data_IF_405608556448
#
_entry.id   IF_405608556448
#
_cell.length_a   1.000
_cell.length_b   1.000
_cell.length_c   1.000
_cell.angle_alpha   90.00
_cell.angle_beta   90.00
_cell.angle_gamma   90.00
#
_symmetry.space_group_name_H-M   'P 1'
#
loop_
_entity.id
_entity.type
_entity.pdbx_description
1 polymer ?
#
# COMPACT_ATOMS: atom_id res chain seq x y z
N UNK A 1 12.17 26.61 9.82
CA UNK A 1 12.92 25.43 10.82
C UNK A 1 11.89 24.42 10.03
N UNK A 2 12.40 23.71 8.84
CA UNK A 2 11.59 22.10 9.01
C UNK A 2 11.56 21.53 10.39
N UNK A 3 10.33 21.38 10.74
CA UNK A 3 9.92 20.36 11.76
C UNK A 3 10.41 19.06 11.42
N UNK A 4 11.11 18.30 12.20
CA UNK A 4 11.05 17.03 11.07
C UNK A 4 10.29 15.78 12.50
N UNK A 5 9.60 15.62 12.20
CA UNK A 5 8.50 14.38 12.65
C UNK A 5 8.57 13.39 12.12
N UNK A 6 9.14 12.25 12.99
CA UNK A 6 8.84 10.76 12.55
C UNK A 6 8.32 10.20 13.04
N UNK A 7 7.64 8.42 12.37
CA UNK A 7 6.87 7.58 12.91
C UNK A 7 8.03 6.25 13.11
N UNK A 8 7.82 5.29 13.96
CA UNK A 8 8.56 4.61 14.45
C UNK A 8 8.58 3.84 13.15
N UNK A 9 9.31 2.18 13.40
CA UNK A 9 8.97 1.77 12.43
C UNK A 9 8.46 0.04 12.64
N UNK A 10 8.18 0.20 14.12
CA UNK A 10 7.18 -1.10 14.48
C UNK A 10 5.53 -0.04 14.22
N UNK A 11 5.34 0.82 14.10
CA UNK A 11 3.86 1.42 13.86
C UNK A 11 3.84 1.44 12.35
N UNK A 12 4.89 1.47 11.86
CA UNK A 12 5.05 1.93 10.40
C UNK A 12 4.64 0.42 9.52
N UNK A 13 5.29 -0.82 10.40
CA UNK A 13 4.95 -2.03 10.67
C UNK A 13 3.09 -2.19 10.16
N UNK A 14 2.68 -1.95 11.05
CA UNK A 14 1.48 -2.11 11.36
C UNK A 14 0.20 -1.06 10.59
N UNK A 15 0.85 -0.04 10.40
CA UNK A 15 0.04 0.90 9.27
C UNK A 15 0.45 -0.32 8.12
N UNK A 16 0.72 -0.90 7.43
CA UNK A 16 1.19 -1.90 6.18
C UNK A 16 0.40 -2.64 6.41
N UNK A 17 0.37 -3.53 7.13
CA UNK A 17 -1.06 -4.53 7.76
C UNK A 17 -2.35 -3.81 7.61
N UNK A 18 -2.59 -3.09 8.41
CA UNK A 18 -3.88 -2.57 8.25
C UNK A 18 -4.56 -1.68 6.70
N UNK A 19 -2.97 -1.06 6.19
CA UNK A 19 -3.33 -0.51 4.57
C UNK A 19 -3.99 -1.62 3.63
N UNK A 20 -3.71 -2.83 3.78
CA UNK A 20 -4.18 -3.64 3.06
C UNK A 20 -5.50 -4.01 2.67
N UNK A 21 -6.06 -3.33 3.92
CA UNK A 21 -7.60 -3.83 4.22
C UNK A 21 -8.28 -2.10 3.55
N UNK A 22 -7.40 -1.29 3.21
CA UNK A 22 -7.53 0.08 2.66
C UNK A 22 -7.40 0.64 1.11
N UNK A 23 -8.16 0.46 0.30
CA UNK A 23 -8.27 0.49 -1.21
C UNK A 23 -7.56 2.03 -1.38
N UNK A 24 -6.11 2.76 -1.88
CA UNK A 24 -6.55 4.62 -2.20
C UNK A 24 -5.55 5.11 -1.33
N UNK A 25 -5.17 4.51 -0.10
CA UNK A 25 -4.02 5.10 0.61
C UNK A 25 -2.63 4.84 0.52
N UNK A 26 -1.80 5.89 0.22
CA UNK A 26 -0.40 5.68 0.54
C UNK A 26 -0.07 5.86 2.07
N UNK A 27 1.03 5.40 2.54
CA UNK A 27 1.09 5.52 4.22
C UNK A 27 1.39 6.83 4.57
N UNK A 28 1.88 8.11 3.54
CA UNK A 28 1.59 9.28 4.14
C UNK A 28 0.12 10.18 4.08
N UNK A 29 -0.70 9.21 3.13
CA UNK A 29 -1.85 10.00 3.61
C UNK A 29 -2.77 9.58 4.55
N UNK A 30 -2.62 8.12 5.24
CA UNK A 30 -3.15 7.60 5.91
C UNK A 30 -2.77 8.01 7.30
N UNK A 31 -1.72 8.31 7.06
CA UNK A 31 -0.62 9.21 8.63
C UNK A 31 -1.64 10.99 9.09
N UNK A 32 -1.56 11.31 7.98
CA UNK A 32 -2.11 11.97 7.87
C UNK A 32 -3.57 12.41 8.27
N UNK A 33 -4.30 11.58 7.66
CA UNK A 33 -5.85 11.30 8.30
C UNK A 33 -5.71 11.10 9.39
N UNK A 34 -5.38 10.17 10.01
CA UNK A 34 -4.63 9.83 11.59
C UNK A 34 -4.79 11.09 12.77
N UNK A 35 -4.45 12.24 11.85
CA UNK A 35 -3.17 13.04 12.76
C UNK A 35 -5.09 14.04 12.25
N UNK A 36 -5.60 14.46 11.75
CA UNK A 36 -6.76 14.75 11.47
C UNK A 36 -7.80 14.37 12.60
N UNK A 37 -8.00 12.98 12.53
CA UNK A 37 -8.84 12.72 13.58
C UNK A 37 -8.68 13.15 14.88
N UNK A 38 -7.32 13.15 15.43
CA UNK A 38 -7.20 13.30 16.69
C UNK A 38 -6.90 15.19 17.07
N UNK A 39 -7.11 15.63 15.84
CA UNK A 39 -7.56 17.31 15.68
C UNK A 39 -8.65 17.58 15.79
N UNK A 40 -9.22 16.76 15.27
CA UNK A 40 -10.90 16.73 14.70
C UNK A 40 -11.27 16.45 16.78
N UNK A 41 -10.61 15.61 17.05
CA UNK A 41 -11.23 14.99 18.32
C UNK A 41 -11.13 15.57 19.16
N UNK A 42 -9.51 16.37 19.15
CA UNK A 42 -9.41 17.35 20.21
C UNK A 42 -9.85 18.51 20.23
N UNK A 43 -10.51 18.96 19.26
CA UNK A 43 -11.23 20.17 19.15
C UNK A 43 -12.34 20.05 19.63
N UNK A 44 -12.99 18.81 20.15
CA UNK A 44 -13.98 18.47 21.24
C UNK A 44 -13.72 18.64 22.71
N UNK A 45 -12.46 19.11 22.77
CA UNK A 45 -11.44 19.16 24.21
C UNK A 45 -11.66 17.69 25.08
N UNK A 46 -11.79 16.95 23.97
CA UNK A 46 -12.17 15.09 25.11
C UNK A 46 -10.87 15.13 24.78
N UNK A 47 -9.93 14.97 24.67
CA UNK A 47 -7.87 14.57 24.89
C UNK A 47 -7.42 14.99 26.08
N UNK A 48 -6.93 13.83 27.31
CA UNK A 48 -6.56 14.11 28.34
C UNK A 48 -4.84 13.22 28.55
N UNK A 49 -4.30 14.49 28.90
CA UNK A 49 -3.10 14.04 29.15
C UNK A 49 -2.90 12.78 29.73
N UNK A 50 -3.28 11.74 30.30
CA UNK A 50 -3.47 10.65 30.83
C UNK A 50 -3.32 9.38 30.07
N UNK A 51 -4.35 9.71 28.74
CA UNK A 51 -4.56 8.95 27.67
C UNK A 51 -3.40 8.95 25.87
N UNK A 52 -2.32 10.18 26.83
CA UNK A 52 -1.36 10.16 25.46
C UNK A 52 -0.54 9.39 25.86
N UNK A 53 0.52 8.94 24.65
CA UNK A 53 1.60 7.84 25.29
C UNK A 53 2.23 8.89 26.04
N UNK A 54 3.23 7.74 26.88
CA UNK A 54 4.04 8.62 28.01
C UNK A 54 5.30 9.27 27.56
N UNK A 55 6.00 8.49 26.66
CA UNK A 55 7.12 9.22 26.09
C UNK A 55 7.32 8.70 24.21
N UNK A 56 8.15 9.45 23.91
CA UNK A 56 7.97 8.85 22.08
C UNK A 56 9.17 7.51 22.66
N UNK A 57 8.48 6.45 21.51
CA UNK A 57 9.44 5.52 21.79
C UNK A 57 11.12 5.56 21.88
N UNK A 58 11.55 5.24 23.24
CA UNK A 58 12.68 5.56 23.52
C UNK A 58 13.68 4.52 22.64
N UNK A 59 13.99 4.56 21.29
CA UNK A 59 14.81 3.82 20.50
C UNK A 59 15.43 4.60 19.37
N UNK A 60 17.05 4.30 19.60
CA UNK A 60 17.86 5.26 18.92
C UNK A 60 17.37 4.84 17.34
N UNK A 61 16.91 5.69 16.73
CA UNK A 61 16.62 6.09 15.03
C UNK A 61 17.80 5.19 14.65
N UNK A 62 17.96 3.84 13.94
CA UNK A 62 18.57 3.65 12.58
C UNK A 62 17.66 3.75 11.21
N UNK A 63 16.54 3.99 11.55
CA UNK A 63 15.18 4.02 10.53
C UNK A 63 13.76 4.69 11.19
N UNK A 64 13.62 5.70 10.53
CA UNK A 64 12.63 6.60 10.91
C UNK A 64 11.88 7.08 9.45
N UNK A 65 10.22 7.12 9.40
CA UNK A 65 9.79 7.94 8.26
C UNK A 65 9.46 9.20 8.64
N UNK A 66 9.93 10.12 7.85
CA UNK A 66 9.65 11.42 8.24
C UNK A 66 8.11 11.66 7.49
N UNK A 67 7.25 12.69 8.39
CA UNK A 67 5.84 13.09 8.38
C UNK A 67 5.82 14.36 7.71
N UNK A 68 5.37 14.80 6.67
CA UNK A 68 5.64 16.14 6.33
C UNK A 68 4.20 16.93 6.34
N UNK A 69 3.99 17.54 7.40
CA UNK A 69 2.33 18.27 7.49
C UNK A 69 2.48 19.75 7.61
N UNK A 70 1.15 20.16 7.22
CA UNK A 70 1.11 21.91 6.96
C UNK A 70 0.80 22.87 8.21
N UNK A 71 1.97 23.94 8.03
CA UNK A 71 1.74 24.79 9.64
C UNK A 71 0.61 25.08 10.05
N UNK A 72 -0.43 24.79 9.73
CA UNK A 72 -2.23 25.00 10.24
C UNK A 72 -1.68 23.92 11.27
N UNK A 73 -1.66 22.33 10.83
CA UNK A 73 -1.58 21.23 11.82
C UNK A 73 -0.45 21.48 12.73
N UNK A 74 0.69 21.99 12.46
CA UNK A 74 2.05 22.19 13.43
C UNK A 74 1.02 22.72 14.77
N UNK A 75 0.87 24.08 14.19
CA UNK A 75 0.08 25.27 15.02
C UNK A 75 -1.15 24.51 15.99
N UNK A 76 -2.11 23.82 15.45
CA UNK A 76 -2.91 23.20 16.57
C UNK A 76 -2.24 21.92 16.94
N UNK A 77 -1.39 21.22 16.96
CA UNK A 77 -0.11 20.53 17.90
C UNK A 77 0.14 21.21 19.09
N UNK A 78 0.74 22.67 18.50
CA UNK A 78 1.66 22.95 19.47
C UNK A 78 0.31 23.96 20.74
N UNK A 79 -1.08 24.06 20.16
CA UNK A 79 -1.98 24.62 21.39
C UNK A 79 -2.28 23.38 21.97
N UNK A 80 -2.29 21.73 21.30
CA UNK A 80 -2.81 20.71 22.22
C UNK A 80 -1.63 20.38 23.37
N UNK A 81 -0.50 20.48 23.04
CA UNK A 81 1.10 20.59 23.67
C UNK A 81 0.69 21.36 25.02
N UNK A 82 0.71 22.83 24.49
CA UNK A 82 0.57 23.70 25.49
C UNK A 82 -0.74 23.40 26.51
N UNK A 83 -1.77 22.61 26.27
CA UNK A 83 -2.57 22.99 26.99
C UNK A 83 -2.57 21.47 28.28
N UNK A 84 -1.95 19.94 26.85
CA UNK A 84 -1.67 18.94 27.93
C UNK A 84 -0.02 18.95 28.54
N UNK A 85 0.70 19.76 28.47
CA UNK A 85 1.85 19.59 29.62
C UNK A 85 1.69 20.12 30.74
N UNK A 86 0.34 20.97 30.65
CA UNK A 86 0.15 21.19 32.09
C UNK A 86 -0.21 20.42 32.94
N UNK A 87 -0.76 19.47 32.65
CA UNK A 87 -0.69 17.77 33.25
C UNK A 87 0.58 16.64 32.93
N UNK A 88 0.96 17.01 31.82
CA UNK A 88 2.42 16.06 31.84
C UNK A 88 3.33 16.92 30.67
N UNK A 89 4.80 16.65 31.48
CA UNK A 89 5.73 17.89 30.52
C UNK A 89 6.38 17.25 29.36
N UNK A 90 6.11 15.57 29.35
CA UNK A 90 6.95 14.65 28.03
C UNK A 90 6.26 14.79 26.97
N UNK A 91 4.65 15.48 26.51
CA UNK A 91 4.25 15.40 25.55
C UNK A 91 4.82 16.04 24.50
N UNK A 92 5.34 16.18 23.21
CA UNK A 92 5.96 16.70 21.82
C UNK A 92 5.14 16.17 20.89
N UNK A 93 5.37 16.52 19.70
CA UNK A 93 4.51 16.68 18.58
C UNK A 93 5.00 15.42 17.85
N UNK A 94 5.91 14.18 18.03
CA UNK A 94 6.10 13.16 17.86
C UNK A 94 5.10 11.96 18.88
N UNK A 95 4.45 12.54 20.01
CA UNK A 95 4.40 11.87 21.05
C UNK A 95 2.61 11.61 20.25
N UNK A 96 2.36 13.07 19.63
CA UNK A 96 1.07 13.22 19.42
C UNK A 96 0.94 12.52 17.77
N UNK A 97 2.09 12.37 16.87
CA UNK A 97 2.05 11.50 16.31
C UNK A 97 1.55 9.90 16.29
N UNK A 98 2.34 9.74 17.10
CA UNK A 98 2.58 8.27 17.55
C UNK A 98 0.93 7.97 18.29
N UNK A 99 0.22 9.01 19.04
CA UNK A 99 -0.52 8.82 19.72
C UNK A 99 -1.96 8.61 18.58
N UNK A 100 -1.81 9.47 17.60
CA UNK A 100 -3.00 9.56 16.51
C UNK A 100 -2.70 8.26 15.48
N UNK A 101 -1.37 7.76 15.48
CA UNK A 101 -1.60 6.25 14.70
C UNK A 101 -2.09 5.30 15.77
N UNK A 102 -1.97 5.76 16.95
CA UNK A 102 -2.16 4.01 18.21
C UNK A 102 -3.82 4.45 18.26
N UNK A 103 -4.52 5.47 18.24
CA UNK A 103 -5.92 5.45 18.33
C UNK A 103 -6.71 5.15 16.79
N UNK A 104 -5.91 5.16 15.80
CA UNK A 104 -6.42 4.95 14.50
C UNK A 104 -6.57 3.26 14.69
N UNK A 105 -4.95 2.84 15.03
CA UNK A 105 -4.94 1.58 14.72
C UNK A 105 -5.90 0.35 15.32
N UNK A 106 -5.90 1.26 16.79
CA UNK A 106 -7.29 1.08 17.98
C UNK A 106 -8.41 0.87 17.70
N UNK A 107 -9.29 2.00 16.84
CA UNK A 107 -10.58 2.24 16.19
C UNK A 107 -9.87 1.39 15.09
N UNK A 108 -9.37 1.10 13.80
CA UNK A 108 -9.34 0.06 13.10
C UNK A 108 -9.57 -1.53 14.34
N UNK A 109 -8.83 -1.54 14.99
CA UNK A 109 -9.18 -2.87 15.79
C UNK A 109 -10.41 -3.32 16.86
N UNK A 110 -11.11 -2.21 16.81
CA UNK A 110 -12.65 -2.04 17.59
C UNK A 110 -13.56 -2.27 16.52
N UNK A 111 -13.65 -1.92 15.42
CA UNK A 111 -14.41 -2.17 14.15
C UNK A 111 -14.36 -3.73 13.99
N UNK A 112 -13.12 -3.77 14.18
CA UNK A 112 -12.72 -5.61 13.80
C UNK A 112 -13.94 -5.75 14.79
N UNK A 113 -13.91 -5.67 15.90
CA UNK A 113 -14.59 -6.42 16.54
C UNK A 113 -16.02 -5.76 16.50
N UNK A 114 -16.61 -5.07 16.18
CA UNK A 114 -18.36 -4.81 16.03
C UNK A 114 -18.22 -5.47 14.40
N UNK A 115 -17.25 -6.08 13.67
CA UNK A 115 -17.34 -6.92 12.89
C UNK A 115 -17.09 -8.21 13.08
N UNK A 116 -17.60 -8.84 14.24
CA UNK A 116 -18.17 -9.94 14.04
C UNK A 116 -19.00 -10.71 13.38
N UNK A 117 -18.55 -9.98 12.29
CA UNK A 117 -19.55 -10.84 10.94
C UNK A 117 -18.42 -11.09 9.90
N UNK A 118 -18.26 -12.51 10.36
CA UNK A 118 -17.00 -13.30 9.93
C UNK A 118 -15.52 -12.72 9.82
N UNK A 119 -15.65 -12.83 10.76
CA UNK A 119 -14.35 -14.06 10.58
C UNK A 119 -14.62 -15.14 9.09
N UNK A 120 -14.71 -14.95 8.21
CA UNK A 120 -14.87 -15.71 7.15
C UNK A 120 -13.24 -16.49 7.15
N UNK A 121 -13.73 -17.75 7.94
CA UNK A 121 -13.11 -18.95 7.59
C UNK A 121 -12.30 -18.82 5.87
N UNK A 122 -10.85 -18.98 6.05
CA UNK A 122 -10.30 -18.64 5.02
C UNK A 122 -11.02 -19.12 3.64
N UNK A 123 -11.71 -18.22 2.90
CA UNK A 123 -12.86 -18.25 1.91
C UNK A 123 -12.68 -19.25 0.78
N UNK A 124 -12.80 -20.83 0.90
CA UNK A 124 -12.05 -21.71 0.61
C UNK A 124 -11.96 -21.84 -0.83
N UNK A 125 -10.41 -21.17 -1.35
CA UNK A 125 -10.13 -20.53 -2.64
C UNK A 125 -9.77 -18.89 -2.66
N UNK A 126 -9.47 -18.09 -1.95
CA UNK A 126 -8.67 -16.59 -2.18
C UNK A 126 -7.46 -16.91 -1.38
N UNK A 127 -6.41 -16.37 -2.08
CA UNK A 127 -5.15 -16.01 -1.18
C UNK A 127 -4.82 -14.10 -1.52
N UNK A 128 -4.58 -13.86 -0.54
CA UNK A 128 -3.70 -12.36 -0.67
C UNK A 128 -2.39 -12.15 -0.90
N UNK A 129 -1.60 -11.74 -1.87
CA UNK A 129 -0.05 -11.52 -1.86
C UNK A 129 0.09 -9.59 -2.36
N UNK A 130 1.26 -9.19 -2.08
CA UNK A 130 1.60 -8.23 -2.25
C UNK A 130 1.98 -7.98 -3.82
N UNK A 131 2.25 -6.78 -4.32
CA UNK A 131 2.73 -6.37 -5.56
C UNK A 131 3.37 -5.05 -5.66
N UNK A 132 4.19 -4.45 -6.40
CA UNK A 132 4.90 -3.31 -6.79
C UNK A 132 4.46 -3.10 -8.02
N UNK A 133 3.59 -1.83 -8.23
CA UNK A 133 3.37 -1.31 -9.69
C UNK A 133 3.88 0.49 -9.53
N UNK A 134 4.52 0.66 -11.03
CA UNK A 134 4.29 1.69 -10.78
C UNK A 134 3.15 2.85 -11.06
N UNK A 135 3.36 4.05 -10.57
CA UNK A 135 2.40 4.94 -9.95
C UNK A 135 1.82 4.94 -11.44
N UNK A 136 2.13 5.09 -12.29
CA UNK A 136 0.99 5.46 -13.58
C UNK A 136 0.52 4.83 -14.30
N UNK A 137 0.97 3.30 -13.68
CA UNK A 137 0.47 2.14 -14.52
C UNK A 137 -1.01 2.29 -13.68
N UNK A 138 -0.74 2.20 -12.12
CA UNK A 138 -2.03 2.32 -11.08
C UNK A 138 -2.60 3.35 -11.52
N UNK A 139 -2.29 4.20 -11.32
CA UNK A 139 -3.58 5.09 -12.15
C UNK A 139 -4.46 4.56 -13.48
N UNK A 140 -4.01 4.25 -14.27
CA UNK A 140 -4.44 3.71 -15.58
C UNK A 140 -5.70 2.80 -15.02
N UNK A 141 -5.07 1.82 -14.30
CA UNK A 141 -5.38 0.74 -13.87
C UNK A 141 -6.86 1.42 -12.77
N UNK A 142 -6.95 2.53 -11.90
CA UNK A 142 -7.45 2.93 -10.95
C UNK A 142 -8.93 3.24 -11.55
N UNK A 143 -8.61 4.50 -13.12
CA UNK A 143 -9.22 5.05 -14.05
C UNK A 143 -10.35 3.62 -14.67
N UNK A 144 -9.91 2.81 -15.15
CA UNK A 144 -10.60 1.40 -15.85
C UNK A 144 -11.23 0.60 -14.38
N UNK A 145 -10.91 0.82 -13.60
CA UNK A 145 -11.44 -0.07 -12.38
C UNK A 145 -13.22 0.77 -12.10
N UNK A 146 -13.19 2.30 -12.30
CA UNK A 146 -13.74 3.47 -11.45
C UNK A 146 -14.67 3.31 -12.88
N UNK A 147 -14.31 3.07 -14.11
CA UNK A 147 -15.15 3.07 -15.41
C UNK A 147 -16.16 1.71 -15.25
N UNK A 148 -15.38 0.77 -14.70
CA UNK A 148 -16.06 -0.63 -14.91
C UNK A 148 -17.04 -0.84 -13.69
N UNK A 149 -16.54 0.25 -12.75
CA UNK A 149 -17.70 0.13 -10.85
C UNK A 149 -19.14 0.59 -11.49
N UNK A 150 -18.91 1.28 -12.10
CA UNK A 150 -20.19 2.05 -12.78
C UNK A 150 -20.95 1.46 -13.37
N UNK A 151 -20.88 0.04 -13.68
CA UNK A 151 -21.29 -1.16 -14.83
C UNK A 151 -21.78 -2.21 -13.63
N UNK A 152 -20.87 -2.71 -12.52
CA UNK A 152 -20.69 -3.42 -11.95
C UNK A 152 -20.16 -3.37 -10.37
N UNK A 153 -21.15 -3.51 -9.57
CA UNK A 153 -21.14 -3.00 -8.25
C UNK A 153 -19.79 -4.09 -7.53
N UNK A 154 -18.86 -3.60 -6.94
CA UNK A 154 -17.94 -4.11 -5.92
C UNK A 154 -16.96 -4.54 -6.96
N UNK A 155 -16.78 -4.12 -8.67
CA UNK A 155 -15.30 -4.42 -8.94
C UNK A 155 -14.25 -3.94 -8.25
N UNK A 156 -13.09 -4.42 -8.53
CA UNK A 156 -11.77 -3.82 -7.42
C UNK A 156 -10.84 -4.13 -8.27
N UNK A 157 -9.91 -3.00 -8.25
CA UNK A 157 -8.13 -3.38 -8.55
C UNK A 157 -8.08 -4.93 -8.52
N UNK A 158 -8.01 -5.37 -7.26
CA UNK A 158 -8.09 -7.11 -7.05
C UNK A 158 -8.68 -7.88 -8.33
N UNK A 159 -10.10 -7.51 -8.25
CA UNK A 159 -10.59 -8.42 -9.50
C UNK A 159 -10.50 -8.26 -11.02
N UNK A 160 -9.66 -6.69 -11.08
CA UNK A 160 -9.08 -6.06 -12.66
C UNK A 160 -7.76 -7.19 -12.73
N UNK A 161 -6.91 -7.20 -11.57
CA UNK A 161 -5.66 -7.88 -11.74
C UNK A 161 -5.68 -9.46 -11.90
N UNK A 162 -6.63 -9.94 -11.10
CA UNK A 162 -6.99 -11.47 -11.20
C UNK A 162 -7.69 -12.06 -12.28
N UNK A 163 -8.35 -11.22 -13.13
CA UNK A 163 -8.98 -10.93 -14.66
C UNK A 163 -7.79 -10.95 -15.57
N UNK A 164 -6.27 -10.18 -15.03
CA UNK A 164 -5.54 -9.69 -15.98
C UNK A 164 -4.59 -11.24 -16.01
N UNK A 165 -4.00 -12.20 -14.74
CA UNK A 165 -3.74 -13.25 -14.61
C UNK A 165 -4.70 -14.34 -14.85
N UNK A 166 -5.69 -14.48 -15.22
CA UNK A 166 -6.79 -15.24 -15.56
C UNK A 166 -6.76 -15.09 -17.08
N UNK A 167 -6.52 -14.19 -18.15
CA UNK A 167 -6.45 -13.46 -19.56
C UNK A 167 -5.03 -14.25 -19.47
N UNK A 168 -3.65 -13.90 -19.23
CA UNK A 168 -2.72 -14.48 -19.64
C UNK A 168 -2.37 -15.82 -19.72
N UNK A 169 -3.29 -16.85 -18.74
CA UNK A 169 -3.42 -18.42 -18.49
C UNK A 169 -3.76 -18.57 -19.98
N UNK A 170 -4.74 -17.70 -20.39
CA UNK A 170 -5.97 -18.35 -21.63
C UNK A 170 -5.06 -18.35 -22.65
N UNK A 171 -3.73 -17.74 -22.84
CA UNK A 171 -3.10 -17.29 -23.96
C UNK A 171 -1.74 -17.84 -24.19
N UNK A 172 -1.29 -18.36 -23.34
CA UNK A 172 0.23 -18.76 -22.98
C UNK A 172 0.42 -19.98 -21.82
N UNK A 173 0.59 -21.27 -22.28
CA UNK A 173 1.13 -21.87 -21.70
C UNK A 173 2.50 -21.70 -21.48
N UNK A 174 3.55 -21.19 -21.92
CA UNK A 174 4.78 -20.96 -21.82
C UNK A 174 4.91 -19.45 -21.65
N UNK A 175 6.10 -19.12 -20.81
CA UNK A 175 6.58 -17.83 -20.97
C UNK A 175 8.48 -17.81 -20.79
N UNK A 176 8.77 -17.02 -21.78
CA UNK A 176 10.30 -16.59 -21.10
C UNK A 176 10.86 -16.07 -20.05
N UNK A 177 11.75 -16.77 -19.16
CA UNK A 177 12.32 -16.35 -18.40
C UNK A 177 13.19 -14.79 -18.26
N UNK A 178 13.00 -14.36 -19.73
CA UNK A 178 13.11 -12.74 -19.74
C UNK A 178 12.19 -11.93 -19.53
N UNK A 179 11.40 -12.08 -18.83
CA UNK A 179 10.22 -10.84 -19.34
C UNK A 179 10.90 -9.46 -19.29
N UNK A 180 9.70 -8.70 -20.26
CA UNK A 180 10.27 -7.34 -20.89
C UNK A 180 10.08 -6.42 -20.26
N UNK A 181 8.97 -6.16 -19.01
CA UNK A 181 8.69 -5.31 -18.06
C UNK A 181 9.37 -5.44 -16.50
N UNK A 182 10.27 -4.95 -15.99
CA UNK A 182 10.84 -4.89 -14.78
C UNK A 182 9.93 -3.41 -13.94
N UNK A 183 9.94 -4.07 -12.31
CA UNK A 183 9.25 -2.43 -12.05
C UNK A 183 10.47 -1.85 -11.32
N UNK A 184 10.62 -0.67 -11.13
CA UNK A 184 11.49 0.12 -10.55
C UNK A 184 10.95 -0.04 -9.10
N UNK A 185 11.58 -0.75 -8.45
CA UNK A 185 11.48 -0.70 -7.12
C UNK A 185 11.96 0.92 -6.05
N UNK A 186 12.55 1.46 -6.74
CA UNK A 186 12.39 2.67 -5.65
C UNK A 186 11.05 3.95 -5.41
N UNK A 187 11.05 3.77 -6.98
CA UNK A 187 9.11 4.55 -7.24
C UNK A 187 7.86 3.76 -7.11
N UNK A 188 7.87 2.46 -7.21
CA UNK A 188 6.73 1.42 -7.10
C UNK A 188 5.70 1.93 -5.97
N UNK A 189 4.48 1.48 -6.26
CA UNK A 189 3.56 1.46 -5.07
C UNK A 189 3.38 0.20 -4.90
N UNK A 190 3.53 0.03 -3.33
CA UNK A 190 3.08 -1.38 -2.82
C UNK A 190 1.62 -1.78 -2.71
N UNK A 191 0.97 -2.60 -3.59
CA UNK A 191 -0.20 -2.70 -3.54
C UNK A 191 -0.57 -4.01 -3.04
N UNK A 192 -1.93 -4.64 -1.82
CA UNK A 192 -2.47 -5.51 -1.87
C UNK A 192 -3.58 -6.04 -2.90
N UNK A 193 -3.33 -7.75 -3.35
CA UNK A 193 -3.91 -8.36 -4.29
C UNK A 193 -4.59 -9.32 -3.94
N UNK A 194 -5.80 -9.94 -4.24
CA UNK A 194 -6.18 -10.68 -3.60
C UNK A 194 -7.00 -11.44 -4.90
N UNK A 195 -6.72 -12.58 -4.94
CA UNK A 195 -7.00 -13.27 -6.16
C UNK A 195 -8.11 -14.77 -5.70
N UNK A 196 -7.90 -15.98 -6.68
CA UNK A 196 -8.49 -17.02 -6.36
C UNK A 196 -6.92 -17.76 -5.66
N UNK A 197 -7.39 -18.81 -5.22
CA UNK A 197 -6.25 -19.90 -4.87
C UNK A 197 -5.70 -20.66 -6.12
N UNK A 198 -5.88 -20.94 -6.88
CA UNK A 198 -6.77 -21.38 -8.22
C UNK A 198 -4.91 -20.43 -8.89
N UNK A 199 -5.35 -19.32 -9.71
CA UNK A 199 -4.81 -18.46 -10.05
C UNK A 199 -3.22 -17.79 -9.44
N UNK A 200 -3.31 -18.51 -8.06
CA UNK A 200 -2.35 -17.59 -7.14
C UNK A 200 -1.27 -18.68 -7.69
N UNK A 201 -1.55 -20.20 -7.58
CA UNK A 201 -1.12 -21.39 -7.26
C UNK A 201 -0.43 -21.32 -8.98
N UNK A 202 -1.27 -20.98 -10.20
CA UNK A 202 -0.37 -21.01 -11.67
C UNK A 202 0.77 -19.82 -11.39
N UNK A 203 0.60 -18.76 -11.24
CA UNK A 203 1.19 -17.88 -10.71
C UNK A 203 2.51 -18.69 -10.19
N UNK A 204 2.41 -18.93 -9.09
CA UNK A 204 3.65 -19.86 -7.99
C UNK A 204 4.27 -20.61 -9.21
N UNK A 205 3.58 -21.45 -9.75
CA UNK A 205 4.04 -22.54 -10.63
C UNK A 205 5.43 -22.33 -11.42
N UNK A 206 4.76 -21.06 -12.20
CA UNK A 206 5.63 -20.39 -13.07
C UNK A 206 6.81 -19.48 -12.93
N UNK A 207 6.30 -19.14 -11.77
CA UNK A 207 7.74 -18.54 -11.06
C UNK A 207 8.69 -19.63 -10.48
N UNK A 208 8.26 -20.35 -9.92
CA UNK A 208 9.04 -21.61 -9.17
C UNK A 208 10.08 -22.17 -10.83
N UNK A 209 9.28 -22.86 -11.79
CA UNK A 209 10.06 -23.08 -12.86
C UNK A 209 10.58 -21.92 -13.50
N UNK A 210 10.50 -20.77 -13.58
CA UNK A 210 11.48 -19.88 -14.44
C UNK A 210 12.70 -19.42 -13.46
N UNK A 211 12.54 -19.58 -11.92
CA UNK A 211 13.39 -18.92 -10.84
C UNK A 211 14.69 -20.12 -11.22
N UNK A 212 14.73 -21.57 -11.79
CA UNK A 212 15.41 -22.12 -11.87
C UNK A 212 16.35 -21.70 -13.07
N UNK A 213 15.77 -21.08 -14.53
CA UNK A 213 16.77 -20.64 -15.32
C UNK A 213 17.19 -19.10 -15.24
N UNK A 214 16.19 -18.60 -14.14
CA UNK A 214 16.54 -17.08 -14.15
C UNK A 214 16.06 -16.64 -12.45
N UNK A 215 17.08 -16.34 -11.44
CA UNK A 215 17.31 -16.17 -10.06
C UNK A 215 16.42 -14.61 -9.82
N UNK A 216 16.62 -13.87 -10.72
CA UNK A 216 15.70 -12.42 -10.80
C UNK A 216 14.01 -12.14 -11.14
N UNK A 217 14.25 -13.40 -12.12
CA UNK A 217 12.44 -14.13 -12.34
C UNK A 217 11.46 -14.00 -11.14
N UNK A 218 10.41 -12.93 -10.47
CA UNK A 218 10.37 -13.16 -9.16
C UNK A 218 8.35 -12.85 -9.46
N UNK A 219 7.46 -13.59 -8.53
CA UNK A 219 6.02 -13.33 -8.48
C UNK A 219 5.81 -11.50 -8.93
N UNK A 220 6.78 -10.77 -8.47
CA UNK A 220 6.31 -9.52 -9.16
C UNK A 220 6.18 -8.86 -10.30
N UNK A 221 7.78 -9.40 -10.88
CA UNK A 221 7.57 -9.23 -12.33
C UNK A 221 6.71 -10.11 -12.86
N UNK A 222 6.33 -11.17 -12.97
CA UNK A 222 5.64 -11.85 -13.42
C UNK A 222 4.01 -11.09 -13.85
N UNK A 223 3.59 -11.39 -12.44
CA UNK A 223 2.27 -9.98 -12.44
C UNK A 223 2.21 -8.60 -13.10
N UNK A 224 3.20 -8.46 -12.82
CA UNK A 224 3.78 -6.76 -13.71
C UNK A 224 3.62 -6.96 -15.22
N UNK A 225 4.09 -7.89 -15.95
CA UNK A 225 4.21 -8.34 -17.43
C UNK A 225 2.37 -8.66 -17.96
N UNK A 226 1.86 -9.39 -17.11
CA UNK A 226 0.58 -9.65 -17.23
C UNK A 226 -0.94 -8.58 -16.69
N UNK A 227 0.10 -7.39 -16.09
CA UNK A 227 -1.04 -6.56 -16.08
C UNK A 227 -0.44 -5.32 -17.23
N UNK A 228 0.62 -5.43 -18.03
CA UNK A 228 1.31 -4.56 -18.47
C UNK A 228 0.49 -5.07 -20.25
N UNK A 229 0.35 -6.22 -20.54
CA UNK A 229 0.11 -6.77 -21.47
C UNK A 229 -1.71 -6.77 -21.94
N UNK A 230 -2.30 -6.52 -20.43
CA UNK A 230 -3.75 -6.80 -20.69
C UNK A 230 -4.03 -4.88 -20.87
N UNK A 231 -3.16 -4.09 -20.41
CA UNK A 231 -3.30 -2.73 -20.68
C UNK A 231 -2.82 -2.21 -22.18
N UNK A 232 -2.10 -3.32 -22.65
CA UNK A 232 -1.97 -3.12 -24.42
C UNK A 232 -3.44 -3.14 -24.98
N UNK A 233 -3.60 -4.84 -24.28
CA UNK A 233 -4.99 -4.97 -24.87
C UNK A 233 -6.14 -4.64 -25.08
N UNK A 234 -6.42 -4.22 -23.96
CA UNK A 234 -7.64 -2.73 -23.79
C UNK A 234 -7.24 -1.66 -24.25
N UNK A 235 -5.97 -1.16 -24.73
CA UNK A 235 -5.65 -0.23 -25.44
C UNK A 235 -5.52 1.39 -24.40
N UNK A 236 -5.45 0.64 -23.51
CA UNK A 236 -5.23 2.00 -22.55
C UNK A 236 -3.88 2.53 -21.83
N UNK A 237 -2.76 1.62 -22.81
CA UNK A 237 -1.10 2.37 -22.41
C UNK A 237 -0.81 1.74 -24.43
N UNK A 238 0.21 2.53 -24.82
CA UNK A 238 0.65 2.10 -26.21
C UNK A 238 1.44 1.29 -26.14
N UNK A 239 0.81 0.47 -27.15
CA UNK A 239 2.19 -1.10 -27.12
C UNK A 239 3.74 -0.95 -28.13
N UNK A 240 3.43 0.41 -28.57
CA UNK A 240 4.56 0.97 -29.08
C UNK A 240 6.03 1.04 -28.39
N UNK A 241 5.64 1.91 -27.31
CA UNK A 241 6.82 2.89 -26.66
C UNK A 241 7.53 1.97 -25.55
N UNK A 242 7.00 0.81 -25.48
CA UNK A 242 8.09 -0.26 -25.10
C UNK A 242 9.34 -1.72 -25.35
N UNK A 243 9.24 -1.40 -26.97
CA UNK A 243 9.68 -2.51 -27.46
C UNK A 243 11.47 -2.09 -28.32
N UNK A 244 11.52 -0.71 -27.72
CA UNK A 244 12.84 0.53 -28.45
C UNK A 244 14.07 -0.31 -27.31
N UNK A 245 13.81 -0.67 -26.36
CA UNK A 245 15.42 -1.07 -25.36
C UNK A 245 15.67 -2.53 -25.69
N UNK A 246 14.81 -3.20 -26.00
CA UNK A 246 15.33 -4.66 -26.48
C UNK A 246 16.00 -5.21 -27.97
N UNK A 247 15.80 -3.63 -28.77
CA UNK A 247 16.40 -3.61 -30.22
C UNK A 247 17.81 -3.43 -29.84
N UNK A 248 18.08 -2.76 -29.16
CA UNK A 248 20.04 -2.28 -28.59
C UNK A 248 20.64 -3.08 -28.32
N UNK A 249 20.86 -4.28 -27.85
CA UNK A 249 21.14 -5.52 -27.26
C UNK A 249 21.93 -6.67 -28.05
N UNK A 250 21.02 -6.64 -29.22
CA UNK A 250 21.33 -8.02 -30.26
C UNK A 250 22.17 -7.06 -31.58
N UNK A 251 22.19 -5.74 -31.52
CA UNK A 251 23.29 -5.10 -32.44
C UNK A 251 25.18 -4.97 -31.93
N UNK A 252 24.71 -5.51 -30.44
CA UNK A 252 26.26 -5.80 -30.21
C UNK A 252 27.14 -7.45 -29.90
N UNK A 253 26.46 -7.98 -30.49
CA UNK A 253 26.77 -9.09 -30.91
C UNK A 253 27.01 -9.62 -32.17
#
# INVERSE_FOLDING_TARGET
MKTFLCVDILYLKKIEEDLINFSGYDRSGWIKEAIQELIDFDGLKKLKASEVLASPPRYKFSRSFPVFMEESCLGTFDLIIKRLKLERKTISRNVLVGESIRRKLEKNKGSKKRNSINHSFPSRGKTTFGIRIDPEILKVIRKIVLEKKQKMQGYTISDWIESAMERFFKNKTEISPFLKHDVNSKIANRISVICSAEVFKKVQHLVDLNKLKNFKFSRNTLVYEMIIQKLIEEKAIPGREFLEESRNILSLF
#
